data_IF_604032892073
#
_entry.id   IF_604032892073
#
_cell.length_a   1.000
_cell.length_b   1.000
_cell.length_c   1.000
_cell.angle_alpha   90.00
_cell.angle_beta   90.00
_cell.angle_gamma   90.00
#
_symmetry.space_group_name_H-M   'P 1'
#
loop_
_entity.id
_entity.type
_entity.pdbx_description
1 polymer ?
#
# COMPACT_ATOMS: atom_id res chain seq x y z
N UNK A 1 -8.60 7.13 -5.83
CA UNK A 1 -8.72 5.57 -5.29
C UNK A 1 -9.73 4.66 -5.52
N UNK A 2 -10.86 5.14 -5.49
CA UNK A 2 -11.83 4.15 -6.17
C UNK A 2 -12.05 3.34 -7.46
N UNK A 3 -10.86 4.01 -8.39
CA UNK A 3 -11.04 3.57 -9.78
C UNK A 3 -10.07 2.77 -9.58
N UNK A 4 -8.84 2.88 -9.00
CA UNK A 4 -7.50 2.04 -8.52
C UNK A 4 -8.48 1.00 -8.01
N UNK A 5 -9.15 0.24 -6.69
CA UNK A 5 -9.83 -0.54 -6.28
C UNK A 5 -10.66 -1.02 -7.15
N UNK A 6 -11.28 -0.57 -8.62
CA UNK A 6 -12.00 -1.39 -9.04
C UNK A 6 -11.23 -2.15 -10.30
N UNK A 7 -10.39 -1.06 -10.53
CA UNK A 7 -8.96 -2.03 -11.38
C UNK A 7 -8.49 -3.28 -11.22
N UNK A 8 -7.98 -3.12 -9.86
CA UNK A 8 -7.43 -4.18 -9.05
C UNK A 8 -8.50 -5.28 -8.60
N UNK A 9 -9.82 -4.82 -7.65
CA UNK A 9 -10.55 -6.00 -7.86
C UNK A 9 -11.54 -6.29 -9.02
N UNK A 10 -10.92 -5.98 -10.27
CA UNK A 10 -11.20 -6.79 -11.54
C UNK A 10 -9.84 -7.54 -12.08
N UNK A 11 -8.79 -7.22 -11.64
CA UNK A 11 -8.27 -8.15 -11.64
C UNK A 11 -7.78 -9.46 -10.87
N UNK A 12 -8.15 -9.41 -9.66
CA UNK A 12 -8.56 -10.06 -8.73
C UNK A 12 -9.76 -10.98 -8.82
N UNK A 13 -10.48 -10.73 -9.17
CA UNK A 13 -12.32 -11.34 -9.20
C UNK A 13 -12.35 -12.35 -9.65
N UNK A 14 -11.28 -12.84 -10.79
CA UNK A 14 -10.79 -13.80 -12.08
C UNK A 14 -10.00 -14.36 -11.51
N UNK A 15 -10.23 -15.80 -11.04
CA UNK A 15 -8.48 -16.33 -10.98
C UNK A 15 -7.61 -16.29 -11.88
N UNK A 16 -8.59 -17.00 -13.21
CA UNK A 16 -7.41 -16.78 -14.78
C UNK A 16 -7.10 -15.86 -14.94
N UNK A 17 -7.34 -13.96 -14.87
CA UNK A 17 -6.80 -12.77 -14.63
C UNK A 17 -6.05 -12.58 -13.79
N UNK A 18 -6.18 -12.90 -12.84
CA UNK A 18 -5.17 -12.92 -11.36
C UNK A 18 -3.80 -13.93 -11.94
N UNK A 19 -4.24 -14.95 -12.32
CA UNK A 19 -3.13 -15.68 -12.47
C UNK A 19 -2.10 -15.28 -14.02
N UNK A 20 -3.22 -14.66 -15.30
CA UNK A 20 -2.28 -14.31 -15.90
C UNK A 20 -1.34 -13.19 -15.71
N UNK A 21 -2.17 -11.96 -15.58
CA UNK A 21 -1.07 -10.98 -14.09
C UNK A 21 -0.08 -11.20 -13.55
N UNK A 22 -0.22 -11.92 -12.76
CA UNK A 22 1.10 -12.77 -11.98
C UNK A 22 2.41 -13.26 -13.22
N UNK A 23 2.08 -14.14 -14.04
CA UNK A 23 2.63 -14.50 -15.12
C UNK A 23 3.40 -13.36 -15.97
N UNK A 24 2.80 -12.32 -16.10
CA UNK A 24 3.10 -11.00 -16.65
C UNK A 24 4.00 -10.14 -15.83
N UNK A 25 3.82 -10.30 -14.52
CA UNK A 25 4.84 -9.53 -13.44
C UNK A 25 6.09 -10.82 -13.30
N UNK A 26 5.98 -11.58 -13.70
CA UNK A 26 7.35 -12.47 -13.74
C UNK A 26 7.86 -12.00 -14.85
N UNK A 27 7.50 -12.17 -16.10
CA UNK A 27 8.13 -11.79 -17.28
C UNK A 27 8.68 -10.94 -17.15
N UNK A 28 8.31 -9.61 -17.15
CA UNK A 28 8.70 -8.78 -16.77
C UNK A 28 9.83 -8.23 -15.89
N UNK A 29 10.06 -9.43 -14.86
CA UNK A 29 10.76 -8.68 -13.90
C UNK A 29 10.48 -8.04 -12.16
N UNK A 30 8.82 -7.56 -12.34
CA UNK A 30 8.70 -6.53 -11.75
C UNK A 30 9.05 -6.77 -10.13
N UNK A 31 8.83 -5.49 -9.73
CA UNK A 31 9.77 -5.24 -8.25
C UNK A 31 8.38 -6.28 -7.29
N UNK A 32 7.64 -6.24 -8.03
CA UNK A 32 6.36 -6.87 -6.97
C UNK A 32 5.64 -8.61 -8.33
N UNK A 33 5.37 -9.61 -7.28
CA UNK A 33 5.06 -10.78 -7.66
C UNK A 33 3.62 -10.59 -7.61
N UNK A 34 3.03 -9.57 -7.52
CA UNK A 34 1.37 -9.21 -7.05
C UNK A 34 0.66 -8.07 -6.72
N UNK A 35 -0.35 -7.92 -6.73
CA UNK A 35 -1.50 -6.53 -6.25
C UNK A 35 -1.76 -7.28 -4.89
N UNK A 36 -2.17 -6.05 -4.22
CA UNK A 36 -2.31 -6.00 -2.84
C UNK A 36 -4.34 -6.24 -3.07
N UNK A 37 -5.03 -7.37 -2.43
CA UNK A 37 -6.23 -6.86 -2.13
C UNK A 37 -6.05 -5.90 -1.33
N UNK A 38 -7.33 -5.16 -1.06
CA UNK A 38 -7.44 -4.29 -0.15
C UNK A 38 -8.25 -4.93 1.18
N UNK A 39 -7.43 -5.08 2.14
CA UNK A 39 -7.37 -5.63 3.52
C UNK A 39 -8.15 -4.50 4.36
N UNK A 40 -9.74 -4.19 4.78
CA UNK A 40 -10.04 -3.09 5.52
C UNK A 40 -9.40 -2.86 6.80
N UNK A 41 -8.63 -3.23 7.06
CA UNK A 41 -7.31 -3.23 8.34
C UNK A 41 -6.49 -1.97 7.80
N UNK A 42 -6.89 -0.61 8.82
CA UNK A 42 -5.87 0.42 8.72
C UNK A 42 -5.55 1.28 7.44
N UNK A 43 -5.50 2.58 7.50
CA UNK A 43 -5.86 3.08 6.02
C UNK A 43 -3.64 3.15 5.55
N UNK A 44 -3.10 2.39 6.45
CA UNK A 44 -1.91 2.38 6.02
C UNK A 44 -1.52 0.85 4.71
N UNK A 45 -2.30 0.28 4.91
CA UNK A 45 -2.58 -0.86 3.84
C UNK A 45 -3.23 -0.05 2.49
N UNK A 46 -3.74 0.36 2.57
CA UNK A 46 -4.10 1.34 1.30
C UNK A 46 -3.19 2.70 0.32
N UNK A 47 -2.07 2.87 1.69
CA UNK A 47 -1.10 3.61 1.10
C UNK A 47 -0.12 2.51 -0.28
N UNK A 48 -0.05 1.29 0.88
CA UNK A 48 0.62 0.22 0.34
C UNK A 48 0.31 -0.13 -1.02
N UNK A 49 -1.01 -0.38 -1.19
CA UNK A 49 -1.69 -0.80 -2.42
C UNK A 49 -1.39 0.20 -3.27
N UNK A 50 -1.60 1.44 -2.98
CA UNK A 50 -1.37 2.88 -4.24
C UNK A 50 0.07 2.78 -4.45
N UNK A 51 1.30 2.20 -4.06
CA UNK A 51 2.69 2.52 -4.26
C UNK A 51 3.13 0.99 -5.22
N UNK A 52 2.32 0.08 -4.42
CA UNK A 52 2.75 -1.38 -5.71
C UNK A 52 1.71 -1.00 -6.82
N UNK A 53 0.53 -0.51 -6.69
CA UNK A 53 -0.31 -0.08 -8.36
C UNK A 53 0.42 0.59 -8.67
N UNK A 54 1.71 2.17 -8.70
CA UNK A 54 1.88 2.74 -9.42
C UNK A 54 3.27 2.10 -9.89
N UNK A 55 3.77 1.20 -9.38
CA UNK A 55 5.06 0.92 -9.42
C UNK A 55 4.93 -0.13 -11.04
N UNK A 56 3.51 -0.97 -10.72
CA UNK A 56 3.00 -1.72 -11.86
C UNK A 56 2.24 -1.26 -12.39
N UNK A 57 2.49 -0.19 -13.36
CA UNK A 57 1.30 0.87 -13.88
C UNK A 57 1.02 0.68 -14.83
N UNK A 58 2.44 0.31 -16.04
CA UNK A 58 2.62 0.19 -17.16
C UNK A 58 2.19 -1.48 -17.50
N UNK A 59 2.39 -2.90 -16.35
CA UNK A 59 1.97 -3.65 -16.75
C UNK A 59 0.56 -3.92 -16.15
N UNK A 60 -0.06 -3.48 -15.49
CA UNK A 60 -1.56 -3.08 -15.41
C UNK A 60 -2.37 -2.49 -16.63
N UNK A 61 -1.55 -1.68 -17.07
CA UNK A 61 -2.04 -0.67 -18.43
C UNK A 61 -1.68 -1.51 -20.19
N UNK A 62 -0.60 -2.83 -19.54
CA UNK A 62 -0.75 -3.48 -20.99
C UNK A 62 -1.78 -4.45 -21.01
N UNK A 63 -1.83 -5.04 -19.04
CA UNK A 63 -3.02 -6.38 -19.29
C UNK A 63 -4.22 -5.77 -19.31
N UNK A 64 -4.71 -4.65 -19.14
CA UNK A 64 -6.06 -3.85 -19.41
C UNK A 64 -6.36 -4.00 -20.47
N UNK A 65 -5.44 -3.99 -21.38
CA UNK A 65 -5.37 -3.33 -22.93
C UNK A 65 -5.72 -4.77 -23.83
N UNK A 66 -5.09 -5.68 -22.72
CA UNK A 66 -5.35 -7.38 -23.50
C UNK A 66 -6.26 -8.02 -23.43
N UNK A 67 -7.21 -7.43 -22.26
CA UNK A 67 -8.55 -7.58 -22.24
C UNK A 67 -9.66 -6.91 -22.42
N UNK A 68 -9.30 -5.56 -23.69
CA UNK A 68 -10.21 -5.17 -23.55
C UNK A 68 -10.84 -4.20 -22.56
N UNK A 69 -10.11 -3.87 -22.00
CA UNK A 69 -10.54 -3.14 -20.72
C UNK A 69 -10.00 -2.06 -20.86
N UNK A 70 -11.00 -0.89 -20.67
CA UNK A 70 -10.08 0.54 -20.46
C UNK A 70 -10.93 1.62 -19.72
N UNK A 71 -9.92 2.49 -19.44
CA UNK A 71 -10.19 3.69 -17.79
C UNK A 71 -10.00 4.65 -18.23
N UNK A 72 -10.34 5.56 -18.17
CA UNK A 72 -10.14 6.71 -18.93
C UNK A 72 -9.29 7.67 -18.54
N UNK A 73 -9.21 7.49 -16.72
CA UNK A 73 -8.65 7.61 -16.05
C UNK A 73 -6.79 7.69 -16.22
N UNK A 74 -6.63 6.21 -16.73
CA UNK A 74 -5.13 5.89 -17.10
C UNK A 74 -4.32 6.54 -17.61
N UNK A 75 -5.40 6.98 -18.88
CA UNK A 75 -4.89 7.81 -20.01
C UNK A 75 -4.74 9.55 -19.79
N UNK A 76 -5.30 9.96 -18.56
CA UNK A 76 -5.50 11.13 -18.07
C UNK A 76 -3.89 11.91 -17.60
N UNK A 77 -3.53 12.77 -18.02
CA UNK A 77 -2.24 13.02 -17.25
C UNK A 77 -2.29 13.83 -15.49
N UNK A 78 -3.32 14.41 -15.58
CA UNK A 78 -3.76 15.46 -14.69
C UNK A 78 -3.98 14.23 -13.34
N UNK A 79 -4.37 12.88 -13.70
CA UNK A 79 -5.13 12.33 -13.05
C UNK A 79 -3.49 11.13 -12.15
N UNK A 80 -2.96 11.03 -13.33
CA UNK A 80 -1.53 10.18 -12.80
C UNK A 80 -1.03 11.10 -12.11
N UNK A 81 -0.93 12.71 -12.40
CA UNK A 81 -0.08 13.12 -11.60
C UNK A 81 -0.91 13.20 -9.90
N UNK A 82 -2.15 13.51 -9.37
CA UNK A 82 -3.06 12.96 -8.63
C UNK A 82 -2.63 11.68 -7.51
N UNK A 83 -2.04 10.42 -8.78
CA UNK A 83 -1.98 9.30 -8.35
C UNK A 83 -0.64 9.57 -7.53
N UNK A 84 0.07 9.88 -8.57
CA UNK A 84 1.87 10.31 -7.42
C UNK A 84 1.92 10.75 -6.65
N UNK A 85 1.14 11.65 -6.62
CA UNK A 85 1.09 13.29 -5.30
C UNK A 85 0.23 12.16 -4.01
N UNK A 86 -0.38 11.36 -4.01
CA UNK A 86 -0.96 10.81 -3.05
C UNK A 86 -0.23 9.09 -2.40
N UNK A 87 0.59 8.73 -3.18
CA UNK A 87 1.35 7.76 -2.88
C UNK A 87 2.64 8.38 -2.23
N UNK A 88 3.51 9.50 -3.05
CA UNK A 88 4.47 10.43 -1.61
C UNK A 88 3.62 10.39 -0.52
N UNK A 89 2.49 11.51 -0.29
CA UNK A 89 1.74 11.36 0.54
C UNK A 89 1.89 10.58 2.08
N UNK A 90 1.07 8.94 1.37
CA UNK A 90 1.13 8.29 2.05
C UNK A 90 2.26 7.36 2.14
N UNK A 91 3.60 7.24 1.86
CA UNK A 91 4.72 6.96 2.06
C UNK A 91 5.39 8.09 3.23
N UNK A 92 4.95 9.19 2.99
CA UNK A 92 5.73 10.20 3.95
C UNK A 92 5.24 10.51 5.32
N UNK A 93 3.43 9.90 5.28
CA UNK A 93 3.14 9.79 6.49
C UNK A 93 3.13 8.42 6.95
N UNK A 94 3.40 6.95 6.26
CA UNK A 94 3.93 5.79 7.08
C UNK A 94 5.41 6.29 7.60
N UNK A 95 6.09 6.71 7.10
CA UNK A 95 7.52 7.61 7.42
C UNK A 95 7.54 7.84 8.93
N UNK A 96 6.24 8.58 9.24
CA UNK A 96 6.10 9.70 10.13
C UNK A 96 5.15 8.40 11.39
N UNK A 97 4.99 7.40 10.96
CA UNK A 97 4.14 6.82 12.23
C UNK A 97 5.08 5.39 12.49
N UNK A 98 5.99 4.80 11.37
CA UNK A 98 6.92 4.17 11.67
C UNK A 98 7.89 4.49 12.60
N UNK A 99 8.66 6.17 12.73
CA UNK A 99 9.24 6.63 13.65
C UNK A 99 8.14 7.09 14.47
N UNK A 100 8.27 6.23 15.95
CA UNK A 100 7.41 6.94 16.96
C UNK A 100 7.70 8.48 17.03
N UNK A 101 7.10 8.90 17.48
CA UNK A 101 7.13 10.78 18.36
C UNK A 101 7.39 9.97 19.29
N UNK A 102 8.73 9.92 19.78
CA UNK A 102 8.98 9.69 21.09
C UNK A 102 8.79 11.44 21.74
N UNK A 103 7.50 10.96 22.21
CA UNK A 103 7.34 11.76 23.06
C UNK A 103 8.25 11.50 24.29
N UNK A 104 9.43 12.37 24.48
CA UNK A 104 10.19 11.42 25.50
C UNK A 104 9.40 10.86 26.60
N UNK A 105 9.89 9.51 27.10
CA UNK A 105 9.87 9.09 28.00
C UNK A 105 9.81 9.78 29.21
N UNK A 106 8.89 10.36 29.94
CA UNK A 106 9.42 11.11 30.94
C UNK A 106 9.98 9.51 31.94
N UNK A 107 11.27 9.59 32.03
CA UNK A 107 11.93 8.66 33.34
C UNK A 107 11.51 8.74 33.83
N UNK A 108 10.63 7.60 34.62
CA UNK A 108 10.73 7.30 35.76
C UNK A 108 11.43 7.61 37.17
N UNK A 109 10.89 8.63 37.23
CA UNK A 109 11.77 9.52 38.56
C UNK A 109 12.70 7.89 39.77
N UNK A 110 13.41 7.57 39.48
CA UNK A 110 14.42 6.48 40.43
C UNK A 110 13.79 6.35 41.56
N UNK A 111 12.98 7.00 42.00
CA UNK A 111 12.19 6.85 43.36
C UNK A 111 10.86 5.20 43.50
N UNK A 112 10.24 5.08 42.34
CA UNK A 112 9.60 4.34 41.84
C UNK A 112 10.51 2.70 42.63
N UNK A 113 11.53 2.46 42.34
CA UNK A 113 12.16 1.18 41.92
C UNK A 113 12.15 0.42 43.17
N UNK A 114 12.04 1.07 44.80
CA UNK A 114 11.95 0.62 45.65
C UNK A 114 10.36 0.04 46.41
N UNK A 115 9.24 0.72 45.56
CA UNK A 115 8.34 0.39 45.93
C UNK A 115 7.88 -1.15 45.59
N UNK A 116 8.35 -1.54 44.57
CA UNK A 116 7.95 -3.10 43.47
C UNK A 116 8.71 -3.80 44.69
N UNK A 117 9.82 -4.02 45.09
CA UNK A 117 10.04 -4.91 46.04
C UNK A 117 9.29 -4.99 47.65
N UNK A 118 8.79 -4.34 48.13
CA UNK A 118 8.07 -3.99 49.02
C UNK A 118 6.68 -4.74 49.47
N UNK A 119 6.10 -5.43 47.94
CA UNK A 119 4.92 -5.64 47.85
C UNK A 119 4.50 -7.11 47.44
N UNK A 120 5.96 -7.39 47.71
CA UNK A 120 6.24 -9.16 47.42
C UNK A 120 7.09 -9.67 48.69
N UNK A 121 6.26 -9.77 49.83
CA UNK A 121 6.89 -10.51 50.58
C UNK A 121 5.51 -10.07 52.24
#
# INVERSE_FOLDING_TARGET
MLTIIQIVNKIMAEGLNHCQFRLLLDEVESIYSDLLLHNKVRWLSRGEVLKRFVACLEEVKTFLASKELTFAELEQPEWLEKLHFMVDMTAHLNTLNTKPFRGKEAQPCTCWRRFWHSSAS
#
